data_IF_960412605578
#
_entry.id   IF_960412605578
#
_cell.length_a   1.000
_cell.length_b   1.000
_cell.length_c   1.000
_cell.angle_alpha   90.00
_cell.angle_beta   90.00
_cell.angle_gamma   90.00
#
_symmetry.space_group_name_H-M   'P 1'
#
loop_
_entity.id
_entity.type
_entity.pdbx_description
1 polymer ?
#
# COMPACT_ATOMS: atom_id res chain seq x y z
N UNK A 1 148.81 -92.84 56.92
CA UNK A 1 148.37 -91.47 56.95
C UNK A 1 147.74 -91.29 55.53
N UNK A 2 146.25 -91.80 55.85
CA UNK A 2 145.23 -92.41 54.94
C UNK A 2 143.92 -92.24 55.36
N UNK A 3 143.57 -92.37 56.53
CA UNK A 3 142.01 -92.07 56.84
C UNK A 3 141.60 -90.32 57.01
N UNK A 4 142.36 -89.42 56.89
CA UNK A 4 142.07 -88.27 56.94
C UNK A 4 140.85 -87.90 55.46
N UNK A 5 141.93 -88.38 54.81
CA UNK A 5 140.43 -87.87 53.44
C UNK A 5 139.17 -88.14 52.54
N UNK A 6 139.04 -89.32 53.48
CA UNK A 6 137.66 -89.71 53.47
C UNK A 6 136.58 -89.44 53.81
N UNK A 7 136.71 -89.05 55.54
CA UNK A 7 135.84 -88.54 56.13
C UNK A 7 135.74 -87.13 55.87
N UNK A 8 136.40 -86.09 55.34
CA UNK A 8 136.51 -85.01 54.35
C UNK A 8 135.65 -85.05 53.33
N UNK A 9 135.49 -86.44 52.56
CA UNK A 9 134.81 -86.63 51.54
C UNK A 9 133.06 -86.75 51.62
N UNK A 10 133.28 -87.56 52.75
CA UNK A 10 131.70 -88.12 53.79
C UNK A 10 131.22 -86.66 54.20
N UNK A 11 132.16 -85.92 54.75
CA UNK A 11 131.58 -84.41 55.26
C UNK A 11 131.05 -83.79 54.58
N UNK A 12 132.07 -83.52 53.21
CA UNK A 12 131.54 -82.48 51.88
C UNK A 12 130.00 -83.06 51.32
N UNK A 13 129.87 -84.33 51.04
CA UNK A 13 128.74 -84.98 50.72
C UNK A 13 127.75 -84.44 51.46
N UNK A 14 127.51 -84.75 52.92
CA UNK A 14 126.68 -84.42 53.68
C UNK A 14 126.32 -83.09 53.42
N UNK A 15 127.54 -82.03 53.62
CA UNK A 15 127.17 -80.77 53.61
C UNK A 15 126.03 -80.48 52.38
N UNK A 16 127.03 -81.10 50.92
CA UNK A 16 125.86 -80.68 49.55
C UNK A 16 124.73 -81.51 49.52
N UNK A 17 124.11 -82.50 50.55
CA UNK A 17 123.03 -83.26 50.61
C UNK A 17 122.18 -82.42 51.90
N UNK A 18 122.22 -82.10 52.45
CA UNK A 18 122.07 -80.72 53.42
C UNK A 18 121.59 -79.63 53.00
N UNK A 19 122.42 -79.19 52.04
CA UNK A 19 122.18 -77.79 51.13
C UNK A 19 121.22 -78.20 50.17
N UNK A 20 121.44 -79.35 49.79
CA UNK A 20 120.41 -79.79 48.55
C UNK A 20 118.83 -80.03 49.42
N UNK A 21 118.60 -80.57 50.35
CA UNK A 21 117.67 -80.85 50.69
C UNK A 21 117.00 -79.56 51.72
N UNK A 22 117.96 -78.54 52.22
CA UNK A 22 117.09 -77.05 52.60
C UNK A 22 116.91 -76.37 51.24
N UNK A 23 117.81 -76.37 49.97
CA UNK A 23 117.18 -75.87 49.19
C UNK A 23 116.17 -76.29 48.24
N UNK A 24 115.74 -77.57 48.48
CA UNK A 24 114.30 -78.22 48.10
C UNK A 24 113.13 -77.93 49.30
N UNK A 25 113.76 -77.87 50.72
CA UNK A 25 112.65 -77.41 51.39
C UNK A 25 112.24 -76.36 50.94
N UNK A 26 113.18 -75.15 50.94
CA UNK A 26 113.02 -73.79 50.78
C UNK A 26 112.47 -73.30 49.37
N UNK A 27 111.95 -74.34 48.35
CA UNK A 27 111.33 -74.62 46.84
C UNK A 27 110.38 -75.00 47.42
N UNK A 28 110.02 -75.97 47.71
CA UNK A 28 108.62 -76.70 47.93
C UNK A 28 108.39 -75.22 49.41
N UNK A 29 108.48 -74.98 49.91
CA UNK A 29 107.88 -73.86 50.77
C UNK A 29 107.70 -72.51 50.15
N UNK A 30 108.01 -72.29 48.92
CA UNK A 30 108.31 -71.00 47.73
C UNK A 30 107.21 -71.50 46.52
N UNK A 31 107.16 -72.95 46.39
CA UNK A 31 105.84 -73.33 45.40
C UNK A 31 104.40 -73.63 45.96
N UNK A 32 104.34 -74.04 47.17
CA UNK A 32 103.27 -73.90 48.54
C UNK A 32 102.72 -72.48 48.67
N UNK A 33 103.60 -71.68 48.95
CA UNK A 33 103.12 -69.97 48.54
C UNK A 33 102.67 -69.95 47.44
N UNK A 34 103.38 -70.11 46.82
CA UNK A 34 102.42 -69.47 44.75
C UNK A 34 101.09 -70.44 44.85
N UNK A 35 101.06 -71.62 45.23
CA UNK A 35 99.84 -72.27 44.59
C UNK A 35 98.94 -71.71 46.13
N UNK A 36 99.24 -71.57 46.76
CA UNK A 36 98.03 -70.83 48.03
C UNK A 36 97.98 -69.15 47.55
N UNK A 37 98.32 -68.73 47.22
CA UNK A 37 98.29 -67.29 46.19
C UNK A 37 97.76 -67.67 45.04
N UNK A 38 97.97 -68.16 44.21
CA UNK A 38 97.18 -68.80 43.01
C UNK A 38 95.41 -69.19 43.21
N UNK A 39 95.75 -70.00 44.05
CA UNK A 39 94.25 -70.10 44.61
C UNK A 39 93.25 -69.41 45.01
N UNK A 40 93.86 -68.68 46.04
CA UNK A 40 93.08 -67.30 46.59
C UNK A 40 92.94 -66.06 45.64
N UNK A 41 93.77 -66.15 44.51
CA UNK A 41 93.70 -65.45 43.46
C UNK A 41 92.55 -65.75 42.73
N UNK A 42 92.31 -67.05 42.22
CA UNK A 42 91.66 -67.94 40.90
C UNK A 42 90.35 -67.86 42.52
N UNK A 43 90.48 -68.01 43.79
CA UNK A 43 88.90 -67.86 44.14
C UNK A 43 88.13 -66.15 44.03
N UNK A 44 89.39 -65.23 44.20
CA UNK A 44 88.73 -63.90 44.10
C UNK A 44 87.97 -63.69 42.47
N UNK A 45 89.09 -64.31 41.25
CA UNK A 45 88.04 -63.92 40.13
C UNK A 45 87.06 -64.80 39.74
N UNK A 46 86.88 -65.95 40.39
CA UNK A 46 85.80 -66.69 40.36
C UNK A 46 84.27 -66.18 40.93
N UNK A 47 84.76 -65.65 41.85
CA UNK A 47 83.70 -64.45 42.76
C UNK A 47 83.36 -63.85 42.12
N UNK A 48 84.23 -62.67 41.24
CA UNK A 48 83.62 -61.76 40.59
C UNK A 48 83.59 -61.99 39.12
N UNK A 49 83.57 -63.31 38.56
CA UNK A 49 82.96 -63.79 37.72
C UNK A 49 81.14 -63.68 38.01
N UNK A 50 81.21 -64.38 39.28
CA UNK A 50 79.88 -64.86 39.87
C UNK A 50 78.98 -63.48 40.22
N UNK A 51 79.98 -62.32 40.34
CA UNK A 51 79.13 -61.13 40.96
C UNK A 51 78.88 -60.25 39.53
N UNK A 52 79.86 -60.71 38.44
CA UNK A 52 79.56 -59.89 37.10
C UNK A 52 78.24 -60.56 36.39
N UNK A 53 77.93 -61.85 36.72
CA UNK A 53 76.95 -62.97 35.76
C UNK A 53 75.63 -62.54 36.52
N UNK A 54 75.48 -61.98 37.82
CA UNK A 54 74.75 -61.39 38.55
C UNK A 54 74.04 -60.30 38.19
N UNK A 55 75.11 -59.60 37.53
CA UNK A 55 75.25 -57.95 37.27
C UNK A 55 74.53 -58.34 35.88
N UNK A 56 74.77 -58.96 35.18
CA UNK A 56 74.47 -59.23 33.89
C UNK A 56 72.72 -59.48 33.95
N UNK A 57 72.73 -60.13 34.46
CA UNK A 57 70.97 -61.01 34.91
C UNK A 57 70.34 -59.62 34.49
N UNK A 58 70.27 -58.87 36.04
CA UNK A 58 69.93 -58.14 36.15
C UNK A 58 69.49 -56.95 35.63
N UNK A 59 70.87 -56.51 34.64
CA UNK A 59 70.90 -55.41 33.54
C UNK A 59 69.60 -55.72 32.69
N UNK A 60 70.05 -57.47 32.51
CA UNK A 60 68.95 -57.86 31.13
C UNK A 60 67.58 -57.71 31.39
N UNK A 61 67.09 -58.17 33.29
CA UNK A 61 65.63 -57.55 33.18
C UNK A 61 65.29 -56.56 33.41
N UNK A 62 66.46 -55.83 33.87
CA UNK A 62 65.83 -54.15 33.25
C UNK A 62 65.62 -54.02 32.26
N UNK A 63 66.78 -54.10 31.33
CA UNK A 63 66.14 -53.72 30.06
C UNK A 63 64.78 -54.26 29.33
N UNK A 64 65.01 -55.66 29.62
CA UNK A 64 63.24 -56.29 28.95
C UNK A 64 62.40 -55.66 29.83
N UNK A 65 62.04 -55.44 31.30
CA UNK A 65 61.16 -54.02 31.80
C UNK A 65 60.96 -52.89 30.87
N UNK A 66 62.61 -52.33 30.32
CA UNK A 66 61.92 -51.20 29.76
C UNK A 66 61.45 -50.78 28.55
N UNK A 67 62.01 -52.05 27.81
CA UNK A 67 61.29 -52.68 26.06
C UNK A 67 60.06 -52.53 26.31
N UNK A 68 59.18 -53.70 27.44
CA UNK A 68 58.11 -53.80 27.57
C UNK A 68 56.94 -52.19 27.73
N UNK A 69 57.99 -51.36 28.37
CA UNK A 69 57.23 -50.41 29.16
C UNK A 69 57.09 -49.69 28.11
N UNK A 70 58.24 -49.71 26.79
CA UNK A 70 58.36 -48.69 25.37
C UNK A 70 57.67 -49.07 24.71
N UNK A 71 57.63 -50.48 24.38
CA UNK A 71 56.25 -50.81 23.31
C UNK A 71 54.76 -50.72 23.40
N UNK A 72 54.44 -50.74 25.41
CA UNK A 72 53.11 -49.95 25.36
C UNK A 72 53.33 -48.43 25.51
N UNK A 73 54.16 -47.82 25.65
CA UNK A 73 53.96 -46.50 25.47
C UNK A 73 53.73 -46.31 23.78
N UNK A 74 54.73 -47.33 23.00
CA UNK A 74 54.47 -46.48 21.72
C UNK A 74 53.56 -46.91 21.48
N UNK A 75 52.58 -47.87 21.34
CA UNK A 75 51.10 -48.34 21.40
C UNK A 75 50.33 -47.22 21.73
N UNK A 76 50.21 -46.55 22.75
CA UNK A 76 49.46 -45.60 22.81
C UNK A 76 49.54 -44.66 22.61
N UNK A 77 50.85 -44.14 22.18
CA UNK A 77 51.28 -42.63 21.63
C UNK A 77 50.10 -43.27 19.95
N UNK A 78 50.11 -43.87 19.34
CA UNK A 78 49.77 -44.31 18.03
C UNK A 78 48.17 -44.14 18.04
N UNK A 79 47.79 -44.78 19.16
CA UNK A 79 46.01 -44.55 19.56
C UNK A 79 45.59 -43.43 19.34
N UNK A 80 47.03 -42.83 20.45
CA UNK A 80 46.27 -41.08 20.53
C UNK A 80 46.61 -40.11 19.23
N UNK A 81 47.70 -40.46 18.29
CA UNK A 81 47.72 -39.89 16.92
C UNK A 81 46.19 -40.38 16.24
N UNK A 82 46.00 -41.38 15.77
CA UNK A 82 44.93 -41.51 15.80
C UNK A 82 44.24 -41.18 16.02
N UNK A 83 43.12 -40.83 17.02
CA UNK A 83 42.45 -40.16 18.00
C UNK A 83 42.59 -38.48 17.36
N UNK A 84 43.86 -37.95 17.46
CA UNK A 84 43.86 -36.68 16.86
C UNK A 84 43.64 -36.31 15.55
N UNK A 85 43.88 -37.19 14.46
CA UNK A 85 43.69 -37.23 13.27
C UNK A 85 42.41 -37.32 13.10
N UNK A 86 41.71 -37.94 13.58
CA UNK A 86 39.87 -37.75 13.70
C UNK A 86 39.48 -37.05 13.82
N UNK A 87 40.05 -36.24 14.90
CA UNK A 87 39.47 -35.02 15.83
C UNK A 87 39.88 -33.74 15.00
N UNK A 88 40.67 -33.93 13.86
CA UNK A 88 41.27 -32.81 12.93
C UNK A 88 40.12 -32.97 12.04
N UNK A 89 39.98 -34.05 11.49
CA UNK A 89 39.10 -34.44 10.26
C UNK A 89 37.62 -34.08 10.95
N UNK A 90 37.52 -34.16 11.78
CA UNK A 90 36.02 -33.56 12.63
C UNK A 90 35.98 -32.36 12.58
N UNK A 91 36.61 -31.55 13.25
CA UNK A 91 37.25 -30.20 13.49
C UNK A 91 36.38 -29.58 12.39
N UNK A 92 37.25 -30.10 10.99
CA UNK A 92 37.76 -29.30 9.36
C UNK A 92 36.34 -29.83 8.97
N UNK A 93 35.35 -30.61 9.11
CA UNK A 93 34.35 -31.07 8.47
C UNK A 93 33.15 -29.33 9.36
N UNK A 94 33.02 -29.63 10.49
CA UNK A 94 32.16 -28.80 11.59
C UNK A 94 32.29 -27.40 10.85
N UNK A 95 33.61 -27.11 11.07
CA UNK A 95 34.14 -25.63 10.71
C UNK A 95 33.67 -25.31 8.91
N UNK A 96 33.56 -26.43 8.47
CA UNK A 96 33.36 -25.95 6.56
C UNK A 96 31.61 -26.04 6.65
N UNK A 97 31.01 -26.28 7.91
CA UNK A 97 29.63 -26.42 8.11
C UNK A 97 29.28 -25.17 8.64
N UNK A 98 29.91 -24.37 9.38
CA UNK A 98 30.14 -23.18 9.72
C UNK A 98 29.84 -22.16 8.84
N UNK A 99 30.69 -22.10 8.13
CA UNK A 99 31.03 -21.03 7.12
C UNK A 99 29.79 -21.57 6.28
N UNK A 100 29.59 -22.26 5.82
CA UNK A 100 28.47 -22.39 5.13
C UNK A 100 26.75 -22.00 5.51
N UNK A 101 26.70 -22.30 6.83
CA UNK A 101 25.43 -21.74 7.62
C UNK A 101 25.50 -20.17 7.63
N UNK A 102 26.73 -19.64 7.57
CA UNK A 102 27.08 -18.15 7.87
C UNK A 102 26.76 -17.38 6.89
N UNK A 103 26.93 -18.03 5.22
CA UNK A 103 26.64 -17.54 4.31
C UNK A 103 25.34 -17.81 3.83
N UNK A 104 25.05 -18.85 4.30
CA UNK A 104 23.44 -19.14 4.30
C UNK A 104 22.48 -17.93 5.25
N UNK A 105 23.51 -17.30 6.51
CA UNK A 105 22.40 -16.53 7.02
C UNK A 105 22.05 -15.23 6.58
N UNK A 106 23.52 -14.92 6.17
CA UNK A 106 23.66 -13.25 5.57
C UNK A 106 23.02 -13.36 4.14
N UNK A 107 22.80 -14.38 3.30
CA UNK A 107 22.33 -13.81 2.43
C UNK A 107 20.38 -14.21 2.38
N UNK A 108 19.54 -14.86 3.78
CA UNK A 108 18.64 -14.71 4.16
C UNK A 108 18.51 -13.08 4.58
N UNK A 109 19.68 -12.76 5.43
CA UNK A 109 19.30 -11.74 6.40
C UNK A 109 18.98 -10.20 5.18
N UNK A 110 19.51 -10.82 3.96
CA UNK A 110 19.70 -9.39 2.96
C UNK A 110 18.52 -9.65 2.37
N UNK A 111 17.71 -10.88 1.94
CA UNK A 111 16.54 -10.95 1.32
C UNK A 111 15.22 -10.60 2.65
N UNK A 112 15.94 -10.56 3.95
CA UNK A 112 14.81 -10.21 4.82
C UNK A 112 14.66 -8.52 4.53
N UNK A 113 15.14 -8.09 4.50
CA UNK A 113 15.60 -6.79 4.74
C UNK A 113 15.17 -6.17 3.45
N UNK A 114 15.07 -6.76 2.07
CA UNK A 114 14.75 -6.02 0.76
C UNK A 114 12.93 -6.85 1.37
N UNK A 115 12.81 -7.75 1.46
CA UNK A 115 11.41 -8.24 1.94
C UNK A 115 10.67 -7.26 2.47
N UNK A 116 11.07 -6.70 3.53
CA UNK A 116 10.55 -5.89 4.73
C UNK A 116 10.31 -4.17 3.99
N UNK A 117 11.68 -3.84 3.08
CA UNK A 117 11.65 -2.77 2.52
C UNK A 117 10.53 -2.55 1.64
N UNK A 118 10.15 -3.82 0.78
CA UNK A 118 9.34 -4.14 -0.45
C UNK A 118 7.89 -3.95 0.55
N UNK A 119 7.19 -4.50 1.51
CA UNK A 119 6.57 -4.33 2.39
C UNK A 119 6.04 -3.28 2.83
N UNK A 120 7.02 -2.00 3.63
CA UNK A 120 6.80 -0.84 3.83
C UNK A 120 6.28 0.03 2.91
N UNK A 121 7.51 -0.28 1.35
CA UNK A 121 6.99 0.68 0.50
C UNK A 121 5.14 0.72 0.00
N UNK A 122 4.79 -0.99 -0.03
CA UNK A 122 3.43 -1.09 -0.21
C UNK A 122 2.35 -0.62 0.81
N UNK A 123 2.86 -0.98 2.56
CA UNK A 123 2.19 -0.26 3.17
C UNK A 123 1.89 1.67 2.70
N UNK A 124 2.87 1.72 2.69
CA UNK A 124 2.95 3.64 2.34
C UNK A 124 2.51 4.00 1.13
N UNK A 125 2.18 3.11 -0.10
CA UNK A 125 1.38 3.52 -1.21
C UNK A 125 -0.27 3.12 -0.95
N UNK A 126 -0.14 2.06 0.17
CA UNK A 126 -1.40 1.57 0.20
C UNK A 126 -2.33 3.05 1.46
N UNK A 127 -1.37 3.54 2.25
CA UNK A 127 -2.52 4.52 2.94
C UNK A 127 -2.24 5.94 2.21
N UNK A 128 -1.65 6.04 1.38
CA UNK A 128 -1.61 7.05 0.27
C UNK A 128 -2.98 7.14 -0.48
N UNK A 129 -2.81 5.84 -1.20
CA UNK A 129 -4.80 5.38 -1.93
C UNK A 129 -5.78 5.70 -0.92
N UNK A 130 -5.80 5.14 0.11
CA UNK A 130 -6.76 5.23 1.22
C UNK A 130 -7.24 6.47 1.38
N UNK A 131 -6.03 7.80 1.95
CA UNK A 131 -6.79 9.04 1.92
C UNK A 131 -6.83 9.63 0.88
N UNK A 132 -6.32 9.14 -0.48
CA UNK A 132 -6.88 9.95 -1.86
C UNK A 132 -8.31 9.26 -1.89
N UNK A 133 -9.08 8.19 -1.43
CA UNK A 133 -10.22 7.38 -2.06
C UNK A 133 -10.98 8.33 -0.80
N UNK A 134 -10.43 8.37 0.65
CA UNK A 134 -11.64 9.20 1.80
C UNK A 134 -11.92 10.71 0.98
N UNK A 135 -11.16 11.19 0.38
CA UNK A 135 -11.50 12.65 -0.80
C UNK A 135 -11.92 12.21 -1.65
N UNK A 136 -11.76 12.10 -2.42
CA UNK A 136 -12.98 11.28 -3.11
C UNK A 136 -14.37 11.44 -2.44
N UNK A 137 -14.65 10.40 -1.97
CA UNK A 137 -16.00 9.83 -1.05
C UNK A 137 -16.39 11.12 -0.81
N UNK A 138 -15.87 11.81 0.13
CA UNK A 138 -16.86 13.37 0.15
C UNK A 138 -16.60 13.92 -0.76
N UNK A 139 -16.33 14.54 -1.24
CA UNK A 139 -16.67 15.23 -2.29
C UNK A 139 -17.53 14.52 -3.13
N UNK A 140 -17.56 13.63 -3.75
CA UNK A 140 -18.54 12.68 -4.49
C UNK A 140 -19.89 12.81 -3.67
N UNK A 141 -19.96 12.81 -2.64
CA UNK A 141 -21.29 12.84 -1.75
C UNK A 141 -21.71 14.70 -2.01
N UNK A 142 -21.15 15.23 -1.54
CA UNK A 142 -20.73 16.42 -1.62
C UNK A 142 -22.01 16.88 -3.03
N UNK A 143 -21.22 16.35 -4.54
CA UNK A 143 -21.50 16.23 -5.59
C UNK A 143 -23.11 15.58 -6.02
N UNK A 144 -23.28 14.89 -5.12
CA UNK A 144 -24.97 13.64 -5.46
C UNK A 144 -25.70 15.01 -4.75
N UNK A 145 -25.57 15.46 -3.34
CA UNK A 145 -26.53 16.42 -2.60
C UNK A 145 -26.54 17.81 -3.54
N UNK A 146 -25.49 18.45 -4.12
CA UNK A 146 -26.30 19.42 -4.94
C UNK A 146 -26.70 18.58 -6.68
N UNK A 147 -26.71 17.86 -6.94
CA UNK A 147 -27.28 17.59 -8.26
C UNK A 147 -28.80 16.35 -7.96
N UNK A 148 -28.96 16.44 -6.58
CA UNK A 148 -30.34 16.32 -5.92
C UNK A 148 -31.01 17.68 -5.42
N UNK A 149 -30.26 18.30 -5.33
CA UNK A 149 -31.21 20.05 -4.93
C UNK A 149 -31.45 20.54 -6.41
N UNK A 150 -30.19 20.10 -7.41
CA UNK A 150 -30.83 20.74 -8.61
C UNK A 150 -31.87 20.25 -9.45
N UNK A 151 -31.79 18.71 -9.46
CA UNK A 151 -33.04 18.09 -9.92
C UNK A 151 -34.35 18.41 -9.36
N UNK A 152 -34.57 18.66 -7.98
CA UNK A 152 -35.63 18.76 -7.22
C UNK A 152 -35.84 20.80 -7.66
N UNK A 153 -35.09 21.42 -7.96
CA UNK A 153 -35.47 22.59 -8.46
C UNK A 153 -36.10 22.59 -9.78
N UNK A 154 -35.24 21.83 -10.65
CA UNK A 154 -35.97 21.43 -12.01
C UNK A 154 -36.98 21.16 -11.64
N UNK A 155 -37.49 20.17 -10.92
CA UNK A 155 -38.84 19.59 -11.08
C UNK A 155 -40.03 20.63 -11.05
N UNK A 156 -39.10 21.07 -10.25
CA UNK A 156 -40.54 22.54 -9.29
C UNK A 156 -41.29 23.87 -10.05
N UNK A 157 -39.31 23.96 -11.05
CA UNK A 157 -39.89 25.16 -12.14
C UNK A 157 -40.66 24.55 -13.42
N UNK A 158 -40.39 22.68 -13.39
CA UNK A 158 -41.27 22.55 -15.06
C UNK A 158 -42.44 22.13 -14.36
N UNK A 159 -42.93 21.87 -13.17
CA UNK A 159 -44.44 22.16 -12.77
C UNK A 159 -44.79 23.56 -13.05
N UNK A 160 -44.50 24.70 -12.51
CA UNK A 160 -44.73 25.98 -12.95
C UNK A 160 -45.19 26.08 -14.21
N UNK A 161 -44.13 25.91 -15.16
CA UNK A 161 -44.37 25.67 -16.08
C UNK A 161 -45.42 25.66 -16.82
N UNK A 162 -45.86 24.75 -16.80
CA UNK A 162 -46.70 23.35 -16.56
C UNK A 162 -48.15 24.41 -16.14
N UNK A 163 -48.44 25.13 -15.08
CA UNK A 163 -49.22 25.51 -14.58
C UNK A 163 -49.41 27.08 -15.57
N UNK A 164 -48.51 27.82 -15.83
CA UNK A 164 -48.51 28.64 -16.55
C UNK A 164 -49.17 28.58 -17.95
N UNK A 165 -48.90 27.27 -18.70
CA UNK A 165 -49.37 26.71 -20.27
C UNK A 165 -51.15 26.50 -19.95
N UNK A 166 -51.07 26.39 -18.70
CA UNK A 166 -52.50 26.23 -18.74
C UNK A 166 -53.12 27.36 -18.44
N UNK A 167 -52.64 28.28 -17.84
CA UNK A 167 -53.25 30.04 -17.39
C UNK A 167 -53.25 30.68 -18.56
N UNK A 168 -52.28 30.20 -19.32
CA UNK A 168 -52.11 31.27 -21.11
C UNK A 168 -53.21 30.35 -21.54
N UNK A 169 -53.32 29.34 -22.22
CA UNK A 169 -54.34 28.68 -22.41
C UNK A 169 -55.74 29.14 -22.47
N UNK A 170 -56.15 29.42 -21.00
CA UNK A 170 -57.31 29.84 -20.23
C UNK A 170 -57.55 31.22 -21.14
N UNK A 171 -56.24 32.05 -20.93
CA UNK A 171 -56.29 33.43 -21.43
C UNK A 171 -56.60 33.93 -22.60
N UNK A 172 -56.25 33.03 -23.18
CA UNK A 172 -56.04 33.32 -25.21
C UNK A 172 -57.57 32.59 -25.27
N UNK A 173 -58.17 31.60 -24.75
CA UNK A 173 -59.28 31.35 -24.95
C UNK A 173 -60.63 32.60 -24.61
N UNK A 174 -60.28 33.38 -23.58
CA UNK A 174 -60.82 34.42 -23.00
C UNK A 174 -60.77 35.68 -23.72
N UNK A 175 -59.62 35.71 -24.65
CA UNK A 175 -58.95 36.69 -25.60
C UNK A 175 -59.98 36.39 -26.87
N UNK A 176 -60.03 35.45 -27.23
CA UNK A 176 -60.86 34.94 -28.53
C UNK A 176 -61.98 35.39 -28.63
N UNK A 177 -62.84 34.96 -27.29
CA UNK A 177 -64.20 35.57 -27.08
C UNK A 177 -64.55 36.63 -27.12
N UNK A 178 -63.32 37.74 -26.38
CA UNK A 178 -63.67 39.15 -26.06
C UNK A 178 -63.49 40.01 -27.41
N UNK A 179 -62.54 39.21 -28.70
CA UNK A 179 -62.43 39.79 -30.02
C UNK A 179 -63.86 39.33 -30.60
N UNK A 180 -64.24 38.40 -30.64
CA UNK A 180 -65.73 38.09 -30.98
C UNK A 180 -66.43 38.62 -30.49
N UNK A 181 -67.09 39.11 -29.73
CA UNK A 181 -67.91 40.26 -29.13
C UNK A 181 -67.32 41.74 -29.41
N UNK A 182 -66.31 42.44 -29.55
CA UNK A 182 -65.60 43.42 -30.37
C UNK A 182 -66.15 43.50 -31.52
N UNK A 183 -66.15 42.30 -32.86
CA UNK A 183 -66.89 42.27 -34.20
C UNK A 183 -68.40 42.47 -34.22
N UNK A 184 -68.81 41.70 -33.08
CA UNK A 184 -70.13 41.77 -33.02
C UNK A 184 -70.76 42.78 -32.90
N UNK A 185 -70.15 44.09 -31.78
CA UNK A 185 -70.66 44.97 -31.19
C UNK A 185 -70.31 46.40 -32.79
N UNK A 186 -69.15 45.75 -33.14
CA UNK A 186 -68.81 47.05 -34.49
C UNK A 186 -69.87 46.78 -35.27
N UNK A 187 -70.31 45.32 -35.59
CA UNK A 187 -71.54 45.36 -36.77
C UNK A 187 -72.99 46.12 -36.08
N UNK A 188 -73.02 46.01 -35.03
CA UNK A 188 -74.25 46.57 -34.40
C UNK A 188 -74.35 48.08 -34.22
N UNK A 189 -73.34 48.28 -33.90
CA UNK A 189 -72.59 50.02 -33.92
C UNK A 189 -73.10 50.43 -35.22
N UNK A 190 -72.28 49.87 -36.18
CA UNK A 190 -72.34 50.15 -37.70
C UNK A 190 -73.71 49.90 -38.14
N UNK A 191 -74.84 49.17 -38.01
CA UNK A 191 -76.21 48.95 -38.12
C UNK A 191 -77.08 49.92 -37.54
N UNK A 192 -76.89 50.43 -36.56
CA UNK A 192 -77.53 51.26 -35.65
C UNK A 192 -77.11 52.25 -36.31
N UNK A 193 -76.04 53.00 -36.60
CA UNK A 193 -75.38 54.20 -37.13
C UNK A 193 -76.30 54.72 -38.58
N UNK A 194 -76.38 53.34 -39.30
CA UNK A 194 -77.10 53.69 -40.48
C UNK A 194 -78.64 53.75 -40.41
N UNK A 195 -79.27 52.95 -39.23
CA UNK A 195 -80.56 53.16 -39.10
C UNK A 195 -80.73 54.84 -38.88
N UNK A 196 -79.40 55.27 -37.93
CA UNK A 196 -79.73 56.65 -37.66
C UNK A 196 -79.84 57.80 -38.25
N UNK A 197 -78.72 57.67 -39.43
CA UNK A 197 -78.94 58.13 -40.91
C UNK A 197 -80.16 58.60 -41.46
N UNK A 198 -80.72 57.05 -41.56
CA UNK A 198 -81.95 57.38 -42.08
C UNK A 198 -83.01 57.64 -41.70
N UNK A 199 -83.14 57.50 -40.52
CA UNK A 199 -83.79 58.14 -39.46
C UNK A 199 -83.90 60.08 -39.60
N UNK A 200 -82.46 60.23 -39.36
CA UNK A 200 -82.29 61.92 -39.50
C UNK A 200 -82.76 62.50 -41.08
N UNK A 201 -81.97 61.76 -42.02
CA UNK A 201 -82.54 62.17 -43.28
C UNK A 201 -84.43 61.92 -43.49
N UNK A 202 -84.65 61.04 -42.80
CA UNK A 202 -85.83 61.15 -43.11
C UNK A 202 -86.74 62.11 -42.09
N UNK A 203 -86.65 62.83 -41.17
CA UNK A 203 -87.09 63.45 -40.45
C UNK A 203 -86.78 65.10 -40.96
N UNK A 204 -85.55 65.05 -41.57
CA UNK A 204 -85.18 66.50 -42.14
C UNK A 204 -85.85 66.64 -43.54
N UNK A 205 -86.40 65.29 -44.08
CA UNK A 205 -87.86 65.75 -45.11
C UNK A 205 -89.05 66.02 -44.68
N UNK A 206 -89.75 65.74 -43.59
CA UNK A 206 -90.84 65.69 -43.23
C UNK A 206 -90.93 67.21 -42.68
N UNK A 207 -89.59 67.66 -41.80
CA UNK A 207 -89.75 68.73 -41.77
C UNK A 207 -89.46 70.05 -42.31
N UNK A 208 -88.88 69.47 -43.86
CA UNK A 208 -89.02 70.51 -45.17
C UNK A 208 -90.75 70.01 -45.62
N UNK A 209 -91.11 69.32 -45.35
CA UNK A 209 -92.41 69.57 -45.73
C UNK A 209 -93.48 70.07 -45.03
N UNK A 210 -93.54 69.73 -43.76
CA UNK A 210 -93.97 70.68 -42.89
C UNK A 210 -93.83 72.76 -43.07
N UNK A 211 -92.63 72.40 -43.27
CA UNK A 211 -92.38 74.13 -43.25
C UNK A 211 -93.06 74.69 -45.01
N UNK A 212 -92.84 73.94 -46.20
CA UNK A 212 -93.74 73.95 -47.31
C UNK A 212 -95.45 74.15 -47.24
N UNK A 213 -96.06 73.34 -46.51
CA UNK A 213 -97.14 73.16 -45.92
C UNK A 213 -97.54 74.26 -45.41
N UNK A 214 -96.78 74.23 -44.32
CA UNK A 214 -96.84 75.35 -43.65
C UNK A 214 -96.95 77.23 -43.72
N UNK A 215 -95.75 77.29 -45.30
CA UNK A 215 -96.23 78.55 -46.14
C UNK A 215 -97.21 78.47 -47.08
N UNK A 216 -97.73 77.30 -47.47
CA UNK A 216 -98.91 77.23 -48.40
C UNK A 216 -100.22 77.74 -47.65
N UNK A 217 -100.03 77.21 -46.27
CA UNK A 217 -101.42 77.62 -45.28
C UNK A 217 -101.28 79.06 -45.36
N UNK A 218 -99.88 79.77 -44.80
CA UNK A 218 -99.98 81.61 -44.89
C UNK A 218 -100.58 82.06 -46.04
N UNK A 219 -99.96 81.57 -47.53
CA UNK A 219 -100.36 81.74 -48.75
C UNK A 219 -102.09 81.82 -49.05
N UNK A 220 -102.84 81.00 -48.96
CA UNK A 220 -103.74 80.69 -48.75
C UNK A 220 -104.71 81.19 -47.23
N UNK A 221 -104.31 81.15 -46.39
CA UNK A 221 -104.61 82.61 -45.47
C UNK A 221 -104.97 83.68 -45.62
N UNK A 222 -103.93 84.55 -46.30
CA UNK A 222 -103.51 85.62 -46.83
C UNK A 222 -105.03 85.92 -47.97
N UNK A 223 -104.70 85.03 -48.48
CA UNK A 223 -105.93 84.98 -50.06
C UNK A 223 -107.39 84.96 -49.11
N UNK A 224 -107.15 84.32 -48.66
CA UNK A 224 -109.06 83.85 -48.00
C UNK A 224 -109.32 85.47 -47.20
N UNK A 225 -108.02 85.93 -47.03
CA UNK A 225 -108.79 87.49 -45.84
C UNK A 225 -108.27 88.43 -47.25
N UNK A 226 -107.85 88.53 -48.07
CA UNK A 226 -108.12 89.11 -49.41
C UNK A 226 -109.89 88.96 -49.98
N UNK A 227 -110.24 88.20 -49.83
CA UNK A 227 -111.71 87.48 -50.60
C UNK A 227 -112.77 87.73 -49.88
N UNK A 228 -112.28 87.97 -48.22
CA UNK A 228 -113.31 88.08 -46.87
C UNK A 228 -113.53 90.17 -47.17
N UNK A 229 -112.41 90.73 -47.76
CA UNK A 229 -112.46 91.90 -47.39
C UNK A 229 -113.13 92.45 -48.80
N UNK A 230 -112.95 91.62 -50.29
CA UNK A 230 -113.29 92.08 -51.51
C UNK A 230 -114.78 92.28 -50.89
N UNK A 231 -115.48 90.54 -50.51
CA UNK A 231 -116.94 90.36 -50.22
C UNK A 231 -117.42 91.21 -49.60
N UNK A 232 -116.40 92.26 -48.00
CA UNK A 232 -117.11 92.62 -47.25
C UNK A 232 -117.02 94.56 -48.30
N UNK A 233 -116.69 94.54 -48.71
CA UNK A 233 -116.79 95.81 -49.66
C UNK A 233 -117.49 95.43 -50.84
N UNK A 234 -117.81 94.55 -51.28
CA UNK A 234 -119.07 94.14 -52.63
C UNK A 234 -120.51 94.18 -51.22
N UNK A 235 -120.08 93.67 -50.03
CA UNK A 235 -121.99 94.20 -49.46
C UNK A 235 -122.15 95.21 -49.02
N UNK A 236 -120.97 95.94 -48.28
CA UNK A 236 -120.80 97.74 -48.08
C UNK A 236 -121.81 98.43 -49.38
N UNK A 237 -121.24 97.96 -50.68
CA UNK A 237 -121.40 98.71 -51.93
C UNK A 237 -122.71 98.13 -51.90
N UNK A 238 -123.52 96.72 -51.91
CA UNK A 238 -124.69 96.43 -52.04
C UNK A 238 -125.88 97.04 -51.41
N UNK A 239 -125.36 96.86 -49.30
CA UNK A 239 -126.20 97.40 -48.65
C UNK A 239 -126.05 99.15 -48.63
N UNK A 240 -125.13 99.99 -49.62
CA UNK A 240 -125.34 101.60 -49.85
C UNK A 240 -126.85 101.58 -51.36
N UNK A 241 -126.28 100.75 -52.18
CA UNK A 241 -127.23 100.45 -53.44
C UNK A 241 -128.62 100.29 -53.15
N UNK A 242 -128.96 99.25 -51.97
CA UNK A 242 -130.17 98.99 -51.22
C UNK A 242 -130.37 100.34 -50.20
N UNK A 243 -129.87 100.66 -49.66
CA UNK A 243 -130.08 102.43 -48.79
C UNK A 243 -130.30 103.68 -49.90
N UNK A 244 -129.77 103.69 -50.90
CA UNK A 244 -129.89 104.85 -51.84
C UNK A 244 -131.65 104.05 -53.07
N UNK A 245 -132.11 103.00 -52.91
CA UNK A 245 -133.56 102.42 -53.24
C UNK A 245 -134.23 102.63 -52.50
N UNK A 246 -133.64 102.42 -51.26
CA UNK A 246 -134.75 102.88 -49.81
C UNK A 246 -135.31 103.85 -49.80
N UNK A 247 -134.27 105.12 -50.00
CA UNK A 247 -134.14 106.63 -50.08
C UNK A 247 -134.85 107.09 -51.12
N UNK A 248 -135.47 106.96 -52.28
CA UNK A 248 -136.25 107.17 -53.37
C UNK A 248 -137.76 107.16 -53.12
#
# INVERSE_FOLDING_TARGET
MSGNNSIDAVKRKIKVLQQQADEAEERAELLQRQVEVEKTSREQAEAEVASLNRRIQLVEEELDRAQERLATALQKLEEAEKAADESERGMKVIENRALKDEEKMELQEIQLKEAKHIAEEADRKYEEVARKLLIIEGDHERTEERAELAEAKARALEEELRGFDQSLKSLQASEDQYSQKEDKYEEEIKILTDKLKEAETRAEFAERSVAKLEKTIDDLEDELYAQKLKYKAISEELDHALNDMTSM
#
